data_IF_375784224982
#
_entry.id   IF_375784224982
#
_cell.length_a   1.000
_cell.length_b   1.000
_cell.length_c   1.000
_cell.angle_alpha   90.00
_cell.angle_beta   90.00
_cell.angle_gamma   90.00
#
_symmetry.space_group_name_H-M   'P 1'
#
loop_
_entity.id
_entity.type
_entity.pdbx_description
1 polymer ?
#
# COMPACT_ATOMS: atom_id res chain seq x y z
N UNK A 1 7.05 -24.82 -4.15
CA UNK A 1 5.93 -25.92 -4.29
C UNK A 1 4.80 -25.36 -5.29
N UNK A 2 5.11 -23.87 -4.93
CA UNK A 2 2.93 -23.22 -5.88
C UNK A 2 3.02 -23.06 -7.41
N UNK A 3 4.47 -23.01 -8.07
CA UNK A 3 4.27 -23.09 -9.28
C UNK A 3 4.38 -24.00 -10.27
N UNK A 4 3.80 -25.56 -9.38
CA UNK A 4 3.40 -26.53 -10.57
C UNK A 4 1.99 -26.78 -10.81
N UNK A 5 1.00 -25.76 -9.60
CA UNK A 5 -0.14 -26.31 -9.34
C UNK A 5 -1.11 -26.19 -10.77
N UNK A 6 -0.77 -24.29 -11.40
CA UNK A 6 -1.26 -24.20 -12.87
C UNK A 6 -1.09 -25.10 -13.77
N UNK A 7 0.19 -25.06 -13.96
CA UNK A 7 0.30 -26.14 -15.12
C UNK A 7 -0.30 -28.11 -15.52
N UNK A 8 -0.01 -27.98 -13.80
CA UNK A 8 -0.95 -29.64 -13.48
C UNK A 8 -2.26 -29.46 -13.94
N UNK A 9 -3.04 -28.37 -13.67
CA UNK A 9 -4.55 -28.42 -13.52
C UNK A 9 -5.01 -27.71 -15.19
N UNK A 10 -4.10 -26.98 -15.68
CA UNK A 10 -3.83 -26.98 -17.30
C UNK A 10 -4.07 -28.58 -17.55
N UNK A 11 -2.66 -29.27 -17.45
CA UNK A 11 -2.79 -30.61 -18.11
C UNK A 11 -3.90 -31.63 -18.36
N UNK A 12 -4.35 -31.67 -16.52
CA UNK A 12 -5.31 -32.34 -16.11
C UNK A 12 -6.86 -32.15 -16.76
N UNK A 13 -7.17 -30.79 -16.62
CA UNK A 13 -8.06 -30.24 -17.21
C UNK A 13 -8.32 -30.39 -19.01
N UNK A 14 -7.15 -30.14 -19.41
CA UNK A 14 -7.04 -30.50 -21.10
C UNK A 14 -6.95 -32.24 -21.35
N UNK A 15 -6.56 -33.12 -20.57
CA UNK A 15 -7.07 -34.60 -20.45
C UNK A 15 -7.62 -34.83 -20.50
N UNK A 16 -8.67 -34.13 -19.12
CA UNK A 16 -10.14 -34.47 -18.67
C UNK A 16 -11.67 -34.42 -19.92
N UNK A 17 -11.10 -33.25 -20.69
CA UNK A 17 -11.86 -32.26 -22.17
C UNK A 17 -11.22 -33.11 -23.05
N UNK A 18 -10.21 -33.79 -23.50
CA UNK A 18 -10.25 -34.67 -24.59
C UNK A 18 -11.34 -35.84 -24.34
N UNK A 19 -11.03 -36.84 -23.19
CA UNK A 19 -11.96 -37.92 -22.64
C UNK A 19 -13.58 -37.67 -23.47
N UNK A 20 -13.83 -36.36 -22.23
CA UNK A 20 -15.62 -35.87 -22.50
C UNK A 20 -15.54 -35.46 -23.98
N UNK A 21 -15.03 -35.33 -25.06
CA UNK A 21 -15.03 -35.23 -26.76
C UNK A 21 -15.06 -36.33 -27.03
N UNK A 22 -14.63 -37.44 -26.85
CA UNK A 22 -14.31 -38.67 -27.50
C UNK A 22 -15.59 -39.65 -26.82
N UNK A 23 -16.52 -39.45 -25.79
CA UNK A 23 -17.74 -39.96 -25.53
C UNK A 23 -19.14 -39.15 -25.81
N UNK A 24 -19.93 -39.49 -26.91
CA UNK A 24 -21.07 -38.86 -27.09
C UNK A 24 -21.88 -39.16 -25.30
N UNK A 25 -22.50 -37.88 -25.15
CA UNK A 25 -23.61 -38.07 -24.04
C UNK A 25 -22.55 -37.74 -22.38
N UNK A 26 -20.90 -37.62 -22.42
CA UNK A 26 -20.50 -36.83 -21.15
C UNK A 26 -20.32 -35.44 -20.97
N UNK A 27 -20.84 -34.35 -21.10
CA UNK A 27 -21.05 -33.29 -20.92
C UNK A 27 -20.62 -32.85 -19.77
N UNK A 28 -20.79 -33.68 -18.50
CA UNK A 28 -20.06 -33.34 -17.55
C UNK A 28 -18.55 -32.87 -17.47
N UNK A 29 -18.16 -33.70 -18.16
CA UNK A 29 -16.51 -34.45 -18.01
C UNK A 29 -15.99 -33.35 -18.36
N UNK A 30 -16.39 -33.35 -19.98
CA UNK A 30 -16.13 -32.24 -20.55
C UNK A 30 -15.87 -30.42 -19.42
N UNK A 31 -17.24 -30.24 -19.11
CA UNK A 31 -17.88 -28.85 -18.28
C UNK A 31 -16.34 -29.09 -17.09
N UNK A 32 -15.99 -30.02 -16.49
CA UNK A 32 -15.05 -30.18 -15.26
C UNK A 32 -13.70 -29.71 -16.01
N UNK A 33 -13.65 -30.38 -17.55
CA UNK A 33 -12.50 -30.25 -18.04
C UNK A 33 -12.17 -28.55 -18.08
N UNK A 34 -12.98 -28.13 -18.70
CA UNK A 34 -12.70 -26.73 -19.33
C UNK A 34 -12.78 -26.30 -17.73
N UNK A 35 -13.36 -26.03 -16.81
CA UNK A 35 -13.43 -25.74 -15.23
C UNK A 35 -12.14 -25.56 -14.79
N UNK A 36 -11.06 -27.15 -15.04
CA UNK A 36 -10.09 -27.67 -14.90
C UNK A 36 -9.00 -26.39 -15.23
N UNK A 37 -9.35 -26.70 -16.88
CA UNK A 37 -8.24 -25.69 -17.45
C UNK A 37 -8.51 -24.17 -17.07
N UNK A 38 -9.69 -23.45 -16.40
CA UNK A 38 -9.79 -22.27 -16.74
C UNK A 38 -8.95 -22.16 -15.34
N UNK A 39 -9.60 -22.76 -14.37
CA UNK A 39 -8.74 -22.97 -13.00
C UNK A 39 -7.51 -22.58 -13.29
N UNK A 40 -6.75 -23.74 -13.89
CA UNK A 40 -5.23 -23.70 -14.05
C UNK A 40 -4.51 -22.43 -14.64
N UNK A 41 -5.38 -22.08 -15.88
CA UNK A 41 -4.82 -21.06 -16.48
C UNK A 41 -4.90 -19.72 -15.56
N UNK A 42 -6.16 -19.44 -14.57
CA UNK A 42 -5.75 -18.50 -13.75
C UNK A 42 -5.03 -18.79 -12.77
N UNK A 43 -5.04 -19.67 -12.05
CA UNK A 43 -3.35 -20.34 -11.20
C UNK A 43 -1.71 -19.90 -12.01
N UNK A 44 -1.43 -19.96 -12.98
CA UNK A 44 -0.93 -19.69 -13.65
C UNK A 44 -0.62 -18.17 -14.18
N UNK A 45 -1.94 -17.32 -14.33
CA UNK A 45 -1.42 -16.07 -14.30
C UNK A 45 -1.11 -15.40 -13.08
N UNK A 46 0.24 -15.07 -13.51
CA UNK A 46 1.19 -14.53 -12.32
C UNK A 46 0.67 -13.68 -11.62
N UNK A 47 0.15 -13.83 -10.24
CA UNK A 47 -0.07 -12.19 -9.80
C UNK A 47 0.99 -11.17 -9.35
N UNK A 48 2.09 -12.07 -9.26
CA UNK A 48 3.23 -10.89 -9.39
C UNK A 48 3.50 -10.12 -10.76
N UNK A 49 2.98 -10.69 -11.94
CA UNK A 49 3.04 -9.78 -13.16
C UNK A 49 2.09 -8.84 -13.51
N UNK A 50 0.97 -9.22 -12.96
CA UNK A 50 -0.24 -7.89 -12.48
C UNK A 50 0.20 -7.18 -11.91
N UNK A 51 0.48 -7.29 -10.59
CA UNK A 51 0.77 -6.44 -9.51
C UNK A 51 2.37 -5.18 -9.86
N UNK A 52 2.97 -5.94 -10.91
CA UNK A 52 4.25 -5.21 -11.54
C UNK A 52 3.84 -4.13 -12.62
N UNK A 53 2.81 -4.67 -13.49
CA UNK A 53 1.58 -3.96 -14.41
C UNK A 53 1.21 -2.64 -13.58
N UNK A 54 0.04 -2.88 -13.00
CA UNK A 54 -0.03 -2.40 -11.98
C UNK A 54 0.26 -1.15 -11.09
N UNK A 55 1.15 -1.35 -10.83
CA UNK A 55 2.48 -0.49 -9.78
C UNK A 55 3.50 -0.18 -10.89
N UNK A 56 3.39 0.27 -12.14
CA UNK A 56 4.07 0.70 -13.38
C UNK A 56 3.31 2.05 -13.50
N UNK A 57 1.72 1.33 -13.79
CA UNK A 57 0.43 2.52 -14.14
C UNK A 57 0.45 3.29 -12.93
N UNK A 58 0.41 2.97 -12.12
CA UNK A 58 0.40 3.86 -10.78
C UNK A 58 1.67 5.02 -11.08
N UNK A 59 2.41 4.54 -11.32
CA UNK A 59 3.82 5.56 -11.54
C UNK A 59 3.27 6.91 -12.26
N UNK A 60 2.53 7.08 -13.34
CA UNK A 60 2.00 7.49 -13.63
C UNK A 60 1.45 9.25 -13.04
N UNK A 61 0.64 8.69 -12.21
CA UNK A 61 -0.09 8.84 -10.90
C UNK A 61 0.88 9.64 -9.71
N UNK A 62 1.74 8.96 -9.93
CA UNK A 62 2.95 9.89 -8.83
C UNK A 62 3.72 11.15 -9.41
N UNK A 63 3.92 10.63 -10.77
CA UNK A 63 4.78 11.82 -11.01
C UNK A 63 4.01 13.10 -11.48
N UNK A 64 2.74 12.89 -11.94
CA UNK A 64 1.68 13.91 -12.26
C UNK A 64 1.34 14.76 -10.75
N UNK A 65 1.56 13.87 -9.88
CA UNK A 65 1.33 14.85 -8.11
C UNK A 65 2.76 14.89 -8.01
N UNK A 66 4.06 14.63 -8.35
CA UNK A 66 4.98 15.05 -8.29
C UNK A 66 5.23 16.71 -8.91
N UNK A 67 4.82 16.58 -10.60
CA UNK A 67 4.58 17.80 -11.09
C UNK A 67 3.59 18.65 -10.16
N UNK A 68 2.53 18.19 -9.89
CA UNK A 68 1.98 19.42 -8.81
C UNK A 68 2.45 20.14 -7.46
N UNK A 69 2.97 19.26 -7.02
CA UNK A 69 3.77 19.36 -5.60
C UNK A 69 5.05 20.61 -6.23
N UNK A 70 5.44 20.59 -7.71
CA UNK A 70 6.30 21.30 -7.69
C UNK A 70 6.27 22.43 -8.30
N UNK A 71 5.27 22.52 -8.84
CA UNK A 71 4.01 23.39 -9.62
C UNK A 71 3.57 24.99 -8.46
N UNK A 72 3.36 24.15 -6.93
CA UNK A 72 2.47 24.75 -6.56
C UNK A 72 3.64 25.24 -5.03
N UNK A 73 4.93 24.64 -5.49
CA UNK A 73 6.05 25.23 -4.50
C UNK A 73 6.23 24.43 -2.68
N UNK A 74 5.38 23.66 -2.68
CA UNK A 74 5.45 23.05 -1.54
C UNK A 74 6.73 22.53 -1.05
N UNK A 75 6.84 22.48 0.15
CA UNK A 75 8.92 21.89 0.21
C UNK A 75 7.65 20.23 0.59
N UNK A 76 8.97 19.79 0.53
CA UNK A 76 8.61 17.93 0.15
C UNK A 76 8.56 17.35 1.78
N UNK A 77 7.81 17.73 2.51
CA UNK A 77 7.19 17.35 4.09
C UNK A 77 5.69 16.97 4.19
N UNK A 78 5.40 15.94 4.35
CA UNK A 78 4.30 16.02 4.57
C UNK A 78 3.74 15.30 6.09
N UNK A 79 2.79 15.91 6.18
CA UNK A 79 2.29 15.89 8.03
C UNK A 79 0.92 14.76 7.70
N UNK A 80 0.92 13.34 8.33
CA UNK A 80 -0.55 12.85 8.20
C UNK A 80 -1.07 13.23 9.63
N UNK A 81 -2.31 13.81 9.16
CA UNK A 81 -3.69 14.31 9.48
C UNK A 81 -4.22 12.64 10.02
N UNK A 82 -4.77 12.30 11.48
CA UNK A 82 -6.28 11.57 11.27
C UNK A 82 -7.57 12.11 11.23
N UNK A 83 -8.11 10.82 10.57
CA UNK A 83 -9.35 11.13 10.60
C UNK A 83 -10.24 11.83 11.66
N UNK A 84 -9.60 11.99 12.94
CA UNK A 84 -10.76 12.64 13.93
C UNK A 84 -10.32 14.37 13.88
N UNK A 85 -9.53 14.43 12.67
CA UNK A 85 -9.16 16.22 12.55
C UNK A 85 -9.60 16.41 11.23
N UNK A 86 -9.22 15.61 10.18
CA UNK A 86 -9.73 16.09 8.38
C UNK A 86 -11.04 15.28 8.68
N UNK A 87 -12.10 14.69 8.92
CA UNK A 87 -12.78 13.76 8.55
C UNK A 87 -12.43 12.32 7.94
N UNK A 88 -11.28 12.58 7.35
CA UNK A 88 -10.64 10.90 7.02
C UNK A 88 -9.57 11.22 6.85
N UNK A 89 -8.80 9.74 6.69
CA UNK A 89 -6.81 9.75 7.21
C UNK A 89 -6.34 10.92 5.30
N UNK A 90 -5.61 11.83 5.96
CA UNK A 90 -4.84 12.23 4.77
C UNK A 90 -3.47 12.45 5.11
N UNK A 91 -3.20 12.84 3.78
CA UNK A 91 -1.35 13.24 4.21
C UNK A 91 -1.64 14.75 3.71
N UNK A 92 -0.62 16.05 4.06
CA UNK A 92 -1.04 17.21 3.88
C UNK A 92 0.80 17.39 3.64
N UNK A 93 1.16 17.92 2.34
CA UNK A 93 2.62 18.66 2.11
C UNK A 93 2.01 19.72 2.14
N UNK A 94 3.25 20.42 2.80
CA UNK A 94 3.05 22.19 3.54
C UNK A 94 4.75 22.11 4.55
N UNK A 95 5.04 23.26 4.34
CA UNK A 95 6.19 24.10 5.76
C UNK A 95 6.23 23.93 6.37
N UNK A 96 4.56 23.83 7.13
CA UNK A 96 4.82 23.55 8.46
C UNK A 96 3.75 22.81 8.99
N UNK A 97 3.33 22.50 10.12
CA UNK A 97 2.38 21.48 10.59
C UNK A 97 0.84 22.24 10.09
N UNK A 98 -0.45 22.26 9.44
CA UNK A 98 -1.31 22.82 9.43
C UNK A 98 -2.14 23.15 10.65
N UNK A 99 -2.70 23.88 11.11
CA UNK A 99 -3.52 24.06 12.78
C UNK A 99 -4.89 23.52 12.57
N UNK A 100 -5.02 23.39 10.87
CA UNK A 100 -6.67 23.18 10.49
C UNK A 100 -6.42 22.45 9.29
N UNK A 101 -6.99 21.79 9.41
CA UNK A 101 -7.50 21.08 7.57
C UNK A 101 -9.30 21.06 6.88
N UNK A 102 -9.15 22.32 6.08
CA UNK A 102 -10.24 22.21 4.70
C UNK A 102 -11.10 21.27 5.13
N UNK A 103 -12.15 20.60 5.07
CA UNK A 103 -12.82 19.74 4.25
C UNK A 103 -12.54 19.62 2.79
N UNK A 104 -12.90 18.31 2.26
CA UNK A 104 -12.73 18.51 0.80
C UNK A 104 -11.51 19.64 -0.05
N UNK A 105 -10.92 19.96 0.47
CA UNK A 105 -9.72 20.68 0.12
C UNK A 105 -8.68 19.90 -0.47
N UNK A 106 -8.20 20.37 -2.02
CA UNK A 106 -7.56 19.57 -2.82
C UNK A 106 -6.22 20.29 -2.23
N UNK A 107 -6.20 21.83 -2.24
CA UNK A 107 -5.17 22.72 -1.68
C UNK A 107 -5.49 23.87 -1.05
N UNK A 108 -5.16 24.28 -0.22
CA UNK A 108 -5.47 25.46 0.80
C UNK A 108 -4.17 26.33 1.11
N UNK A 109 -4.13 27.71 2.09
CA UNK A 109 -2.97 28.45 2.78
C UNK A 109 -3.11 28.37 3.95
N UNK A 110 -1.72 27.80 4.38
CA UNK A 110 -1.59 28.02 5.45
C UNK A 110 -0.38 29.09 5.73
N UNK A 111 0.24 29.49 7.35
CA UNK A 111 1.32 31.00 7.60
C UNK A 111 2.71 30.40 6.33
N UNK A 112 3.01 29.17 6.03
CA UNK A 112 4.16 28.80 5.77
C UNK A 112 3.65 28.34 3.78
N UNK A 113 2.91 29.29 3.46
CA UNK A 113 2.85 29.04 2.41
C UNK A 113 1.38 28.09 1.36
N UNK A 114 1.39 27.61 0.52
CA UNK A 114 0.53 26.75 -0.32
C UNK A 114 0.60 25.39 0.42
N UNK A 115 -0.55 24.38 0.48
CA UNK A 115 -0.26 23.12 1.40
C UNK A 115 -1.11 21.90 0.27
N UNK A 116 -1.17 21.13 0.19
CA UNK A 116 -1.93 20.11 -0.83
C UNK A 116 -1.95 19.10 -0.16
N UNK A 117 -3.13 18.53 -0.11
CA UNK A 117 -3.72 17.47 0.71
C UNK A 117 -4.13 16.22 -0.45
N UNK A 118 -3.64 15.12 0.16
CA UNK A 118 -3.45 13.89 -0.55
C UNK A 118 -3.91 12.82 0.28
N UNK A 119 -4.34 11.84 -0.88
CA UNK A 119 -5.10 10.23 -0.28
C UNK A 119 -3.39 10.02 -0.58
N UNK A 120 -3.14 8.67 0.33
CA UNK A 120 -2.21 8.05 0.28
C UNK A 120 -2.10 6.33 0.12
N UNK A 121 -0.92 5.75 0.21
CA UNK A 121 -0.84 4.38 0.33
C UNK A 121 -1.64 3.52 1.96
N UNK A 122 -1.01 5.39 3.06
CA UNK A 122 -1.58 4.66 4.13
C UNK A 122 -3.38 4.99 4.32
N UNK A 123 -3.18 6.13 3.34
CA UNK A 123 -5.03 6.60 3.81
C UNK A 123 -5.74 5.02 3.25
N UNK A 124 -5.27 4.42 2.45
CA UNK A 124 -6.23 3.38 1.59
C UNK A 124 -5.92 2.18 2.41
N UNK A 125 -4.56 1.83 3.06
CA UNK A 125 -4.31 0.57 3.79
C UNK A 125 -5.51 1.10 5.35
N UNK A 126 -5.33 1.99 5.42
CA UNK A 126 -6.74 1.87 7.01
C UNK A 126 -7.66 1.77 6.28
N UNK A 127 -7.90 1.95 5.07
CA UNK A 127 -9.74 1.61 4.76
C UNK A 127 -9.48 0.28 4.58
N UNK A 128 -8.39 -0.40 4.24
CA UNK A 128 -8.60 -2.29 4.26
C UNK A 128 -8.29 -2.91 5.84
N UNK A 129 -7.71 -2.11 6.32
CA UNK A 129 -7.22 -2.56 8.16
C UNK A 129 -8.15 -3.06 8.60
N UNK A 130 -9.11 -1.68 8.60
CA UNK A 130 -10.44 -1.85 9.20
C UNK A 130 -9.85 -0.91 10.50
N UNK A 131 -10.57 -1.62 12.17
CA UNK A 131 -10.43 -1.06 13.20
C UNK A 131 -9.02 -1.43 13.94
N UNK A 132 -7.81 -0.23 14.19
CA UNK A 132 -6.68 -0.80 15.07
C UNK A 132 -6.31 -1.13 16.34
N UNK A 133 -5.98 -1.69 16.25
CA UNK A 133 -5.42 -1.80 18.15
C UNK A 133 -5.33 -0.55 18.62
N UNK A 134 -5.35 -0.72 20.40
CA UNK A 134 -4.57 0.60 20.75
C UNK A 134 -3.29 0.54 20.97
N UNK A 135 -2.54 -0.34 20.49
CA UNK A 135 -0.81 -0.58 20.65
C UNK A 135 -0.34 -0.35 19.32
N UNK A 136 0.62 0.58 18.82
CA UNK A 136 1.43 1.18 17.93
C UNK A 136 1.89 -0.29 17.30
N UNK A 137 2.80 -1.56 17.97
CA UNK A 137 3.43 -2.63 17.35
C UNK A 137 2.44 -3.51 16.56
N UNK A 138 1.11 -3.77 17.66
CA UNK A 138 0.25 -4.75 17.21
C UNK A 138 -0.77 -4.46 16.21
N UNK A 139 -0.79 -2.99 15.96
CA UNK A 139 -1.70 -2.03 14.81
C UNK A 139 -0.88 -2.47 13.74
N UNK A 140 0.44 -2.17 13.64
CA UNK A 140 1.21 -2.42 12.58
C UNK A 140 1.36 -4.00 12.10
N UNK A 141 1.87 -4.90 12.98
CA UNK A 141 1.67 -6.19 12.98
C UNK A 141 -0.22 -6.51 12.13
N UNK A 142 -1.25 -6.16 12.73
CA UNK A 142 -2.30 -6.74 12.38
C UNK A 142 -2.52 -6.15 10.54
N UNK A 143 -1.78 -4.91 10.45
CA UNK A 143 -1.95 -4.24 9.68
C UNK A 143 -0.74 -4.56 8.16
N UNK A 144 0.01 -4.39 8.20
CA UNK A 144 1.19 -4.40 7.58
C UNK A 144 1.70 -5.85 7.49
N UNK A 145 2.08 -6.33 8.21
CA UNK A 145 2.18 -8.02 8.17
C UNK A 145 0.91 -8.93 7.87
N UNK A 146 -0.17 -9.04 8.72
CA UNK A 146 -1.03 -9.71 8.94
C UNK A 146 -2.33 -9.76 7.20
N UNK A 147 -2.74 -8.32 7.48
CA UNK A 147 -3.44 -7.86 6.25
C UNK A 147 -2.94 -7.70 5.14
N UNK A 148 -2.04 -6.99 4.87
CA UNK A 148 -1.29 -6.66 3.66
C UNK A 148 -0.22 -7.55 3.12
N UNK A 149 0.36 -7.69 3.95
CA UNK A 149 1.27 -8.89 3.45
C UNK A 149 2.37 -8.16 2.95
N UNK A 150 2.85 -6.73 2.98
CA UNK A 150 3.69 -6.08 3.00
C UNK A 150 5.49 -6.01 3.50
N UNK A 151 5.56 -6.51 4.76
CA UNK A 151 6.55 -6.95 5.38
C UNK A 151 6.15 -8.54 6.41
N UNK A 152 7.32 -9.35 6.75
CA UNK A 152 7.46 -10.44 7.28
C UNK A 152 7.26 -10.39 8.60
N UNK A 153 7.69 -8.95 9.48
CA UNK A 153 7.87 -8.47 10.71
C UNK A 153 8.01 -7.26 11.06
N UNK A 154 7.34 -6.97 12.08
CA UNK A 154 7.63 -5.63 12.53
C UNK A 154 7.82 -4.97 13.80
N UNK A 155 9.01 -4.48 14.56
CA UNK A 155 9.03 -4.10 15.90
C UNK A 155 9.16 -2.57 15.80
N UNK A 156 8.47 -1.95 16.87
CA UNK A 156 8.68 -0.40 17.28
C UNK A 156 9.57 -0.13 18.70
N UNK A 157 9.99 0.64 18.41
CA UNK A 157 10.54 1.66 19.61
C UNK A 157 9.64 2.61 20.06
N UNK A 158 8.99 2.89 20.56
CA UNK A 158 8.76 4.35 21.28
C UNK A 158 9.32 4.98 21.91
N UNK A 159 9.23 6.62 21.67
CA UNK A 159 10.21 7.18 22.22
C UNK A 159 9.15 8.46 22.44
N UNK A 160 9.32 9.49 23.30
CA UNK A 160 8.79 10.41 24.12
C UNK A 160 8.09 11.56 22.99
N UNK A 161 8.94 11.85 21.59
CA UNK A 161 8.56 12.59 20.21
C UNK A 161 7.84 11.92 19.91
N UNK A 162 7.68 10.46 19.32
CA UNK A 162 7.12 9.58 18.35
C UNK A 162 7.41 8.12 18.36
N UNK A 163 7.75 7.53 17.38
CA UNK A 163 8.87 6.52 17.35
C UNK A 163 9.35 5.75 16.35
N UNK A 164 10.23 4.85 16.45
CA UNK A 164 10.92 3.89 15.51
C UNK A 164 10.54 2.16 14.86
N UNK A 165 10.45 2.24 13.80
CA UNK A 165 9.64 1.73 13.51
C UNK A 165 10.46 0.57 12.60
N UNK A 166 10.70 -0.64 12.51
CA UNK A 166 11.60 -1.79 12.05
C UNK A 166 10.62 -3.02 10.88
N UNK A 167 10.55 -2.89 9.93
CA UNK A 167 10.50 -3.96 9.12
C UNK A 167 11.27 -4.83 8.87
N UNK A 168 11.11 -6.33 9.00
CA UNK A 168 11.69 -7.15 8.32
C UNK A 168 11.51 -7.86 7.17
N UNK A 169 11.59 -8.35 6.11
CA UNK A 169 11.36 -9.42 4.92
C UNK A 169 10.75 -8.22 4.22
N UNK A 170 10.68 -6.96 3.64
CA UNK A 170 9.75 -6.41 3.28
C UNK A 170 9.82 -6.65 1.99
N UNK A 171 8.16 -6.25 1.39
CA UNK A 171 7.94 -6.85 -0.15
C UNK A 171 7.29 -5.70 -0.96
N UNK A 172 6.61 -4.77 -0.16
CA UNK A 172 6.12 -3.61 -0.63
C UNK A 172 6.76 -3.31 -1.77
N UNK A 173 6.08 -3.07 -2.69
CA UNK A 173 6.02 -2.42 -4.45
C UNK A 173 6.81 -1.50 -3.86
N UNK A 174 7.61 -0.56 -5.27
CA UNK A 174 8.09 0.76 -5.29
C UNK A 174 7.29 1.61 -6.33
N UNK A 175 6.27 2.08 -5.86
CA UNK A 175 5.49 3.16 -6.35
C UNK A 175 5.74 3.95 -6.56
N UNK A 176 6.64 4.84 -5.96
CA UNK A 176 7.02 6.04 -6.45
C UNK A 176 8.26 6.62 -6.66
N UNK A 177 8.89 5.41 -7.13
CA UNK A 177 10.38 5.54 -8.06
C UNK A 177 11.50 6.15 -7.54
N UNK A 178 11.49 7.23 -8.35
CA UNK A 178 12.47 8.40 -7.69
C UNK A 178 11.77 9.86 -7.90
N UNK A 179 10.46 9.95 -7.68
CA UNK A 179 10.20 10.94 -7.68
C UNK A 179 9.92 11.48 -6.38
N UNK A 180 9.20 12.98 -6.98
CA UNK A 180 9.52 13.99 -5.39
C UNK A 180 7.89 13.49 -4.73
N UNK A 181 6.96 13.36 -4.93
CA UNK A 181 6.22 12.15 -4.14
C UNK A 181 6.72 11.35 -2.91
N UNK A 182 8.34 10.73 -3.63
CA UNK A 182 8.84 9.79 -2.58
C UNK A 182 9.46 10.47 -1.67
N UNK A 183 9.86 11.63 -1.66
CA UNK A 183 10.46 12.71 -0.45
C UNK A 183 9.53 13.35 0.40
N UNK A 184 8.57 13.61 -0.31
CA UNK A 184 7.33 14.47 0.38
C UNK A 184 6.95 13.51 1.14
N UNK A 185 5.75 12.08 0.84
CA UNK A 185 5.57 11.01 1.35
C UNK A 185 6.05 9.89 2.34
N UNK A 186 7.65 9.72 1.80
CA UNK A 186 7.68 8.41 2.34
C UNK A 186 7.72 7.54 1.46
N UNK A 187 8.32 5.89 1.59
CA UNK A 187 7.65 5.22 1.08
C UNK A 187 6.23 4.84 1.40
N UNK A 188 5.98 3.14 0.41
CA UNK A 188 4.55 3.05 0.84
C UNK A 188 4.63 2.25 2.37
N UNK A 189 5.29 1.66 3.00
CA UNK A 189 5.57 1.18 4.14
C UNK A 189 5.90 2.31 5.29
N UNK A 190 6.60 3.63 5.10
CA UNK A 190 6.75 4.98 5.97
C UNK A 190 5.04 5.74 5.59
N UNK A 191 4.61 5.60 4.28
CA UNK A 191 3.71 5.95 4.18
C UNK A 191 2.37 5.52 5.09
N UNK A 192 2.35 4.01 5.15
CA UNK A 192 0.89 3.56 5.87
C UNK A 192 1.09 3.57 7.86
N UNK A 193 2.52 3.55 7.70
CA UNK A 193 2.99 3.47 8.93
C UNK A 193 3.02 5.22 9.93
N UNK A 194 2.98 6.02 9.10
CA UNK A 194 2.50 7.84 9.26
C UNK A 194 0.97 7.28 9.68
N UNK A 195 0.83 7.34 8.72
CA UNK A 195 -1.24 7.16 8.72
C UNK A 195 -1.68 6.06 9.68
N UNK A 196 -1.10 5.22 10.60
CA UNK A 196 -2.00 4.56 11.35
C UNK A 196 -1.46 5.21 12.56
N UNK A 197 -0.16 5.22 12.97
CA UNK A 197 0.34 6.09 14.08
C UNK A 197 -0.37 7.36 14.36
N UNK A 198 -0.82 7.99 13.53
CA UNK A 198 -1.65 9.38 13.25
C UNK A 198 -2.94 8.82 13.59
N UNK A 199 -3.58 8.15 13.38
CA UNK A 199 -4.93 7.17 13.76
C UNK A 199 -5.18 7.31 15.25
N UNK A 200 -3.39 6.20 15.50
CA UNK A 200 -3.62 5.74 16.66
C UNK A 200 -3.37 6.52 18.43
N UNK A 201 -2.25 7.22 17.67
CA UNK A 201 -2.02 8.99 18.69
C UNK A 201 -3.05 10.23 18.80
N UNK A 202 -4.26 9.93 17.08
CA UNK A 202 -5.31 11.36 17.44
C UNK A 202 -4.40 12.70 17.34
N UNK A 203 -3.36 12.56 16.39
CA UNK A 203 -2.94 14.02 16.35
C UNK A 203 -1.57 13.75 14.91
N UNK A 204 -1.32 15.20 14.63
CA UNK A 204 -0.80 14.57 12.72
C UNK A 204 0.53 14.14 13.40
N UNK A 205 0.99 13.36 12.57
CA UNK A 205 2.28 12.60 12.43
C UNK A 205 3.38 12.96 11.30
N UNK A 206 4.64 12.92 11.21
CA UNK A 206 5.46 13.13 9.96
C UNK A 206 6.33 11.75 10.14
N UNK A 207 6.90 11.75 8.90
CA UNK A 207 7.93 10.76 8.66
C UNK A 207 9.05 11.47 8.86
N UNK A 208 10.07 11.81 9.77
CA UNK A 208 10.96 12.25 10.16
C UNK A 208 12.48 11.79 9.32
N UNK A 209 12.77 10.42 9.13
CA UNK A 209 13.19 9.81 8.51
C UNK A 209 12.90 8.63 8.08
N UNK A 210 13.78 7.68 6.58
CA UNK A 210 13.32 6.67 6.51
C UNK A 210 14.52 6.17 5.76
N UNK A 211 14.99 4.60 6.27
CA UNK A 211 16.42 4.08 5.58
C UNK A 211 15.90 2.25 5.25
N UNK A 212 16.30 2.39 3.67
CA UNK A 212 16.35 0.83 3.48
C UNK A 212 17.27 0.34 3.28
N UNK A 213 17.58 -1.12 3.81
CA UNK A 213 18.74 -1.83 3.58
C UNK A 213 18.30 -3.34 3.24
N UNK A 214 18.29 -3.36 1.89
CA UNK A 214 18.28 -5.06 1.06
C UNK A 214 16.59 -5.27 1.63
N UNK A 215 16.06 -5.96 2.21
CA UNK A 215 14.71 -6.68 2.51
C UNK A 215 14.82 -5.68 4.07
N UNK A 216 15.09 -4.86 4.78
CA UNK A 216 15.07 -4.28 6.04
C UNK A 216 14.20 -2.74 5.64
N UNK A 217 13.98 -1.86 6.33
CA UNK A 217 13.03 -0.44 6.28
C UNK A 217 13.36 -0.07 7.64
N UNK A 218 13.89 0.63 7.86
CA UNK A 218 13.80 1.87 9.42
C UNK A 218 13.03 3.18 8.84
N UNK A 219 11.64 3.05 9.85
CA UNK A 219 11.16 4.14 9.49
C UNK A 219 11.23 5.38 10.99
N UNK A 220 11.10 6.67 10.98
CA UNK A 220 10.95 7.78 12.03
C UNK A 220 10.14 8.33 12.33
N UNK A 221 9.19 8.33 12.74
CA UNK A 221 8.09 8.83 12.99
C UNK A 221 8.37 10.32 14.18
N UNK A 222 7.58 11.11 13.91
CA UNK A 222 7.41 12.65 14.80
C UNK A 222 6.62 13.15 14.83
#
# INVERSE_FOLDING_TARGET
MQSDIGPSLIVLGAAVSALGLLQPNLAPLLALGLAAVSAGLLATWEPAAREKVLAKLCEAGWENTSALLQAVGAPPKAYYIPSSASGRPVAVVAGERPEAVPRDALIFKTKAGPAVVLATPGTKALELCGELPGDLAEALRSCVVNTLGLARSVSVAERPDGAVVEYGGVAAPNLYGKFLAKSALGSVLASITAAVAAELWKRPVKIADEKAEGRRLVVVLR
#
